data_IF_605380911621
#
_entry.id   IF_605380911621
#
_cell.length_a   1.000
_cell.length_b   1.000
_cell.length_c   1.000
_cell.angle_alpha   90.00
_cell.angle_beta   90.00
_cell.angle_gamma   90.00
#
_symmetry.space_group_name_H-M   'P 1'
#
loop_
_entity.id
_entity.type
_entity.pdbx_description
1 polymer ?
#
# COMPACT_ATOMS: atom_id res chain seq x y z
N UNK A 1 43.56 -89.80 -5.61
CA UNK A 1 44.50 -89.97 -6.09
C UNK A 1 44.99 -88.69 -6.22
N UNK A 2 46.89 -89.02 -6.14
CA UNK A 2 47.39 -87.36 -6.03
C UNK A 2 47.65 -87.30 -7.84
N UNK A 3 47.91 -85.71 -7.67
CA UNK A 3 48.97 -85.21 -8.23
C UNK A 3 49.04 -84.13 -8.34
N UNK A 4 49.73 -82.99 -7.95
CA UNK A 4 50.96 -82.49 -8.23
C UNK A 4 51.35 -81.20 -9.43
N UNK A 5 51.46 -80.23 -8.44
CA UNK A 5 52.40 -78.95 -8.73
C UNK A 5 52.40 -78.11 -10.18
N UNK A 6 51.97 -77.31 -9.83
CA UNK A 6 53.42 -75.98 -10.97
C UNK A 6 53.30 -74.82 -10.43
N UNK A 7 54.27 -74.13 -9.67
CA UNK A 7 54.76 -72.60 -9.44
C UNK A 7 54.56 -71.42 -10.57
N UNK A 8 54.13 -70.58 -10.74
CA UNK A 8 55.01 -69.73 -11.67
C UNK A 8 54.82 -67.94 -10.96
N UNK A 9 55.58 -67.02 -10.55
CA UNK A 9 55.71 -66.44 -9.51
C UNK A 9 55.38 -65.19 -10.69
N UNK A 10 55.08 -63.80 -10.86
CA UNK A 10 55.06 -62.85 -12.09
C UNK A 10 54.63 -61.99 -10.94
N UNK A 11 55.24 -60.51 -11.45
CA UNK A 11 55.79 -59.33 -11.00
C UNK A 11 54.60 -58.43 -10.58
N UNK A 12 54.65 -57.80 -9.63
CA UNK A 12 53.91 -55.97 -8.75
C UNK A 12 54.16 -55.70 -9.79
N UNK A 13 52.79 -54.32 -10.02
CA UNK A 13 52.57 -53.45 -10.95
C UNK A 13 52.04 -52.71 -10.09
N UNK A 14 52.32 -51.75 -9.76
CA UNK A 14 51.99 -50.69 -8.93
C UNK A 14 50.39 -50.03 -9.10
N UNK A 15 49.88 -50.09 -8.02
CA UNK A 15 48.35 -49.31 -7.88
C UNK A 15 47.76 -47.72 -8.18
N UNK A 16 47.84 -47.27 -9.06
CA UNK A 16 47.66 -45.81 -9.20
C UNK A 16 46.65 -45.53 -8.07
N UNK A 17 47.43 -44.22 -7.75
CA UNK A 17 46.23 -43.91 -6.38
C UNK A 17 45.64 -42.32 -7.02
N UNK A 18 44.64 -42.68 -7.36
CA UNK A 18 43.76 -41.31 -8.13
C UNK A 18 43.78 -40.45 -6.96
N UNK A 19 44.27 -39.55 -6.97
CA UNK A 19 44.16 -38.51 -5.73
C UNK A 19 42.87 -37.81 -6.51
N UNK A 20 42.21 -37.67 -6.00
CA UNK A 20 40.93 -36.29 -5.73
C UNK A 20 41.41 -35.04 -5.33
N UNK A 21 41.41 -34.10 -6.38
CA UNK A 21 41.64 -33.06 -6.17
C UNK A 21 40.55 -31.95 -5.54
N UNK A 22 40.22 -32.06 -4.85
CA UNK A 22 39.59 -30.98 -3.73
C UNK A 22 39.88 -29.43 -3.89
N UNK A 23 38.87 -28.82 -5.25
CA UNK A 23 39.21 -27.08 -5.50
C UNK A 23 38.44 -26.85 -4.99
N UNK A 24 38.91 -26.42 -3.50
CA UNK A 24 38.37 -24.94 -2.32
C UNK A 24 38.13 -24.05 -3.56
N UNK A 25 37.15 -23.74 -4.18
CA UNK A 25 36.75 -22.68 -4.44
C UNK A 25 36.43 -21.85 -3.15
N UNK A 26 37.57 -20.94 -3.64
CA UNK A 26 37.30 -19.38 -2.22
C UNK A 26 36.40 -18.24 -3.21
N UNK A 27 35.04 -18.31 -2.74
CA UNK A 27 34.49 -17.38 -3.45
C UNK A 27 34.94 -16.46 -2.62
N UNK A 28 35.42 -15.38 -2.98
CA UNK A 28 36.18 -14.10 -2.67
C UNK A 28 34.77 -13.15 -3.05
N UNK A 29 34.23 -13.25 -1.65
CA UNK A 29 32.80 -11.98 -1.96
C UNK A 29 33.90 -10.50 -1.98
N UNK A 30 33.53 -10.01 -3.02
CA UNK A 30 33.56 -8.69 -3.76
C UNK A 30 32.59 -8.01 -2.86
N UNK A 31 32.39 -7.56 -1.57
CA UNK A 31 32.05 -6.38 -1.65
C UNK A 31 32.01 -5.12 -2.25
N UNK A 32 31.04 -5.55 -2.98
CA UNK A 32 30.58 -4.37 -3.91
C UNK A 32 30.51 -2.84 -2.49
N UNK A 33 30.90 -1.76 -3.39
CA UNK A 33 31.32 -0.59 -2.24
C UNK A 33 30.01 -0.46 -2.59
N UNK A 34 29.65 0.06 -1.06
CA UNK A 34 27.85 0.78 -0.71
C UNK A 34 28.25 1.66 -1.64
N UNK A 35 26.72 1.82 -2.60
CA UNK A 35 26.22 2.78 -3.10
C UNK A 35 26.18 3.77 -3.01
N UNK A 36 26.69 5.12 -3.28
CA UNK A 36 26.86 6.64 -2.29
C UNK A 36 24.92 7.00 -2.08
N UNK A 37 24.24 6.52 -1.14
CA UNK A 37 22.96 6.87 -1.21
C UNK A 37 23.03 8.23 -1.81
N UNK A 38 21.78 8.72 -3.52
CA UNK A 38 21.43 9.20 -4.14
C UNK A 38 20.78 10.46 -3.55
N UNK A 39 21.24 11.83 -3.91
CA UNK A 39 20.06 12.51 -3.52
C UNK A 39 18.64 12.35 -5.00
N UNK A 40 17.65 12.92 -4.68
CA UNK A 40 16.44 13.23 -5.67
C UNK A 40 16.73 13.73 -6.64
N UNK A 41 16.40 13.12 -7.84
CA UNK A 41 16.63 14.37 -8.82
C UNK A 41 15.43 15.13 -9.43
N UNK A 42 15.59 15.99 -9.84
CA UNK A 42 14.48 17.01 -10.12
C UNK A 42 13.58 16.72 -11.01
N UNK A 43 12.22 16.34 -10.45
CA UNK A 43 11.42 15.91 -11.44
C UNK A 43 9.99 17.00 -11.22
N UNK A 44 9.26 17.59 -12.13
CA UNK A 44 8.24 18.20 -12.36
C UNK A 44 6.70 17.57 -12.20
N UNK A 45 6.10 17.74 -11.55
CA UNK A 45 4.89 16.84 -10.82
C UNK A 45 3.99 16.94 -12.50
N UNK A 46 3.60 16.30 -12.89
CA UNK A 46 2.18 16.42 -14.05
C UNK A 46 0.93 16.79 -12.58
N UNK A 47 0.20 17.55 -12.88
CA UNK A 47 -0.98 18.12 -12.28
C UNK A 47 -2.08 17.29 -12.85
N UNK A 48 -2.52 16.30 -12.03
CA UNK A 48 -3.46 15.52 -12.45
C UNK A 48 -5.37 15.83 -12.47
N UNK A 49 -6.21 16.29 -12.95
CA UNK A 49 -7.53 16.28 -12.33
C UNK A 49 -7.92 15.43 -11.61
N UNK A 50 -8.62 15.77 -10.79
CA UNK A 50 -9.24 15.26 -9.52
C UNK A 50 -9.84 13.50 -10.41
N UNK A 51 -9.80 12.74 -9.32
CA UNK A 51 -10.83 11.24 -9.96
C UNK A 51 -11.99 11.91 -9.71
N UNK A 52 -12.84 10.78 -10.49
CA UNK A 52 -14.29 11.10 -10.38
C UNK A 52 -14.62 10.16 -9.74
N UNK A 53 -15.92 10.28 -8.88
CA UNK A 53 -16.86 8.95 -7.89
C UNK A 53 -17.32 8.19 -9.06
N UNK A 54 -17.49 6.57 -8.97
CA UNK A 54 -18.15 5.87 -9.32
C UNK A 54 -19.66 5.77 -9.79
N UNK A 55 -20.12 6.09 -10.89
CA UNK A 55 -21.87 6.00 -10.96
C UNK A 55 -22.42 5.48 -10.33
N UNK A 56 -23.78 6.06 -10.41
CA UNK A 56 -24.97 5.23 -8.88
C UNK A 56 -24.96 3.55 -9.15
N UNK A 57 -24.78 3.05 -10.38
CA UNK A 57 -24.99 1.55 -10.99
C UNK A 57 -23.87 0.49 -10.20
N UNK A 58 -22.74 1.40 -9.99
CA UNK A 58 -21.32 0.55 -8.94
C UNK A 58 -21.82 0.48 -8.21
N UNK A 59 -22.73 1.23 -7.16
CA UNK A 59 -22.84 0.92 -5.59
C UNK A 59 -23.59 -0.38 -5.81
N UNK A 60 -24.19 -0.99 -6.24
CA UNK A 60 -25.60 -2.03 -6.39
C UNK A 60 -26.36 -1.47 -5.91
N UNK A 61 -27.34 -2.25 -5.61
CA UNK A 61 -28.99 -1.93 -5.22
C UNK A 61 -28.96 -1.71 -3.71
N UNK A 62 -28.72 -0.41 -2.99
CA UNK A 62 -28.22 -0.09 -2.03
C UNK A 62 -29.81 0.65 -1.45
N UNK A 63 -31.20 0.60 -1.97
CA UNK A 63 -32.49 0.72 -1.44
C UNK A 63 -32.66 -1.12 -1.21
N UNK A 64 -31.83 -2.07 -1.18
CA UNK A 64 -32.11 -3.50 -0.64
C UNK A 64 -31.20 -3.61 1.14
N UNK A 65 -30.40 -2.73 1.26
CA UNK A 65 -29.85 -2.92 2.69
C UNK A 65 -30.73 -2.11 3.39
N UNK A 66 -30.61 -3.61 4.31
CA UNK A 66 -31.36 -3.61 5.82
C UNK A 66 -30.80 -3.06 6.95
N UNK A 67 -31.88 -2.05 7.47
CA UNK A 67 -31.62 -0.98 8.50
C UNK A 67 -30.62 -1.81 9.57
N UNK A 68 -29.75 -0.78 9.97
CA UNK A 68 -29.02 -1.48 10.74
C UNK A 68 -30.18 -1.66 12.71
N UNK A 69 -29.39 -3.14 13.11
CA UNK A 69 -29.86 -3.06 14.68
C UNK A 69 -28.95 -2.45 15.53
N UNK A 70 -27.71 -2.67 14.98
CA UNK A 70 -26.36 -1.82 15.71
C UNK A 70 -25.97 -0.28 15.58
N UNK A 71 -25.30 0.04 14.90
CA UNK A 71 -24.52 1.58 15.32
C UNK A 71 -24.77 1.73 13.44
N UNK A 72 -24.19 0.41 12.96
CA UNK A 72 -24.12 0.60 11.25
C UNK A 72 -24.10 -0.76 10.13
N UNK A 73 -24.71 -0.41 9.48
CA UNK A 73 -25.11 -1.81 8.37
C UNK A 73 -23.79 -1.40 7.25
N UNK A 74 -22.96 -2.24 6.89
CA UNK A 74 -22.02 -2.66 6.19
C UNK A 74 -22.42 -4.01 5.03
N UNK A 75 -22.52 -3.27 3.78
CA UNK A 75 -22.32 -4.02 2.91
C UNK A 75 -20.75 -4.45 2.01
N UNK A 76 -20.61 -5.17 1.67
CA UNK A 76 -19.39 -5.73 0.89
C UNK A 76 -19.60 -5.68 -0.27
N UNK A 77 -19.57 -5.41 -1.74
CA UNK A 77 -19.50 -5.84 -3.00
C UNK A 77 -18.48 -6.48 -3.56
N UNK A 78 -18.87 -6.57 -4.78
CA UNK A 78 -17.54 -7.44 -5.41
C UNK A 78 -17.71 -6.11 -6.87
N UNK A 79 -16.30 -6.23 -6.71
CA UNK A 79 -16.08 -4.98 -8.08
C UNK A 79 -14.85 -5.68 -8.78
N UNK A 80 -14.63 -6.60 -8.58
CA UNK A 80 -13.71 -7.30 -9.37
C UNK A 80 -13.50 -7.65 -10.53
N UNK A 81 -13.94 -6.67 -11.49
CA UNK A 81 -14.39 -6.64 -13.01
C UNK A 81 -14.93 -8.14 -13.27
N UNK A 82 -15.08 -9.47 -12.70
CA UNK A 82 -15.09 -10.81 -13.10
C UNK A 82 -14.46 -11.65 -12.82
N UNK A 83 -13.25 -11.16 -12.34
CA UNK A 83 -11.84 -12.16 -12.01
C UNK A 83 -11.98 -13.12 -10.80
N UNK A 84 -13.24 -11.96 -9.47
CA UNK A 84 -13.62 -13.74 -8.51
C UNK A 84 -14.69 -13.36 -8.36
N UNK A 85 -15.46 -14.88 -8.36
CA UNK A 85 -16.66 -14.57 -7.65
C UNK A 85 -16.45 -14.56 -6.39
N UNK A 86 -18.09 -14.35 -6.14
CA UNK A 86 -18.48 -13.44 -4.86
C UNK A 86 -18.06 -14.60 -3.48
N UNK A 87 -18.10 -16.16 -3.77
CA UNK A 87 -17.41 -16.98 -2.73
C UNK A 87 -15.84 -17.20 -2.73
N UNK A 88 -14.92 -16.37 -3.06
CA UNK A 88 -14.00 -16.28 -3.58
C UNK A 88 -13.40 -14.33 -3.16
N UNK A 89 -14.42 -13.73 -2.96
CA UNK A 89 -14.41 -12.31 -2.10
C UNK A 89 -14.39 -12.50 -0.37
N UNK A 90 -13.74 -12.13 0.08
CA UNK A 90 -13.53 -12.57 1.57
C UNK A 90 -13.68 -11.19 2.58
N UNK A 91 -14.47 -11.47 3.40
CA UNK A 91 -13.70 -9.95 4.40
C UNK A 91 -13.28 -10.84 6.19
N UNK A 92 -12.70 -9.81 6.72
CA UNK A 92 -12.30 -10.51 7.89
C UNK A 92 -12.66 -9.51 9.19
N UNK A 93 -13.49 -9.56 10.03
CA UNK A 93 -13.30 -8.80 11.40
C UNK A 93 -13.25 -8.98 12.76
N UNK A 94 -13.02 -8.70 13.66
CA UNK A 94 -13.18 -9.19 14.58
C UNK A 94 -12.94 -10.51 14.79
N UNK A 95 -12.10 -11.37 14.26
CA UNK A 95 -11.06 -12.97 14.00
C UNK A 95 -12.36 -13.57 13.49
N UNK A 96 -13.50 -12.80 12.52
CA UNK A 96 -14.36 -13.92 11.64
C UNK A 96 -14.40 -13.49 10.34
N UNK A 97 -14.30 -14.57 10.04
CA UNK A 97 -14.00 -14.41 7.93
C UNK A 97 -14.80 -15.11 7.02
N UNK A 98 -15.48 -14.08 6.49
CA UNK A 98 -16.65 -15.04 5.89
C UNK A 98 -16.47 -14.32 3.84
N UNK A 99 -16.86 -15.33 3.16
CA UNK A 99 -17.32 -14.71 1.78
C UNK A 99 -18.31 -13.93 1.88
N UNK A 100 -18.47 -13.06 0.97
CA UNK A 100 -19.98 -12.01 0.48
C UNK A 100 -20.66 -12.87 0.24
N UNK A 101 -20.50 -13.99 -0.73
CA UNK A 101 -21.59 -15.14 -0.84
C UNK A 101 -22.19 -15.90 0.39
N UNK A 102 -21.47 -16.07 1.25
CA UNK A 102 -21.99 -16.44 2.52
C UNK A 102 -22.88 -15.52 3.38
N UNK A 103 -21.92 -14.40 3.85
CA UNK A 103 -22.43 -13.13 3.91
C UNK A 103 -22.14 -11.81 4.07
N UNK A 104 -23.05 -10.91 2.95
CA UNK A 104 -22.54 -9.92 2.29
C UNK A 104 -23.19 -9.01 3.04
N UNK A 105 -23.41 -8.58 4.52
CA UNK A 105 -23.78 -7.96 5.51
C UNK A 105 -23.01 -8.32 6.34
N UNK A 106 -22.75 -7.53 7.36
CA UNK A 106 -21.88 -6.73 8.75
C UNK A 106 -22.90 -5.63 9.28
N UNK A 107 -23.84 -6.56 10.39
CA UNK A 107 -24.34 -5.54 11.21
C UNK A 107 -23.58 -4.91 12.74
N UNK A 108 -23.02 -3.74 12.31
CA UNK A 108 -21.88 -3.23 12.79
C UNK A 108 -21.77 -2.74 14.15
N UNK A 109 -21.32 -3.41 15.86
CA UNK A 109 -21.33 -2.46 16.68
C UNK A 109 -20.64 -1.65 17.06
N UNK A 110 -21.22 -0.81 18.10
CA UNK A 110 -19.86 0.45 18.33
C UNK A 110 -18.40 -0.20 18.07
N UNK A 111 -17.39 0.44 17.90
CA UNK A 111 -15.86 -0.36 18.15
C UNK A 111 -15.23 1.26 18.25
N UNK A 112 -14.06 0.99 18.87
CA UNK A 112 -12.93 2.18 18.92
C UNK A 112 -11.86 1.83 18.50
N UNK A 113 -11.71 1.43 17.27
CA UNK A 113 -10.30 0.57 16.57
C UNK A 113 -10.37 -0.57 15.51
N UNK A 114 -11.64 -0.06 14.78
CA UNK A 114 -12.02 -1.01 13.44
C UNK A 114 -10.86 -1.30 12.79
N UNK A 115 -10.59 -2.42 12.28
CA UNK A 115 -9.72 -2.80 10.89
C UNK A 115 -10.57 -3.64 9.79
N UNK A 116 -11.43 -3.58 9.46
CA UNK A 116 -11.71 -5.14 8.53
C UNK A 116 -11.17 -5.08 7.32
N UNK A 117 -10.33 -6.41 7.18
CA UNK A 117 -9.22 -6.98 6.40
C UNK A 117 -10.39 -7.40 4.97
N UNK A 118 -9.99 -7.50 3.94
CA UNK A 118 -10.58 -7.77 2.36
C UNK A 118 -9.15 -8.81 1.79
N UNK A 119 -10.12 -9.65 1.23
CA UNK A 119 -9.02 -11.59 0.95
C UNK A 119 -9.66 -11.40 -0.44
N UNK A 120 -9.06 -11.53 -1.81
CA UNK A 120 -9.40 -12.34 -2.83
C UNK A 120 -8.79 -13.56 -3.42
N UNK A 121 -9.26 -14.64 -3.79
CA UNK A 121 -9.38 -16.51 -4.21
C UNK A 121 -9.34 -16.93 -2.41
N UNK A 122 -8.86 -16.39 -1.84
CA UNK A 122 -8.83 -17.20 -0.52
C UNK A 122 -8.99 -16.69 0.77
N UNK A 123 -9.47 -17.08 2.05
CA UNK A 123 -9.29 -16.38 2.83
C UNK A 123 -8.02 -15.97 3.74
N UNK A 124 -7.00 -16.59 3.53
CA UNK A 124 -5.73 -16.39 3.87
C UNK A 124 -4.99 -15.52 2.84
N UNK A 125 -5.54 -15.20 1.69
CA UNK A 125 -4.46 -15.06 0.35
C UNK A 125 -3.45 -13.58 0.73
N UNK A 126 -2.48 -13.83 0.18
CA UNK A 126 -1.64 -12.35 0.43
C UNK A 126 -2.00 -10.88 -0.69
N UNK A 127 -2.86 -11.30 -1.24
CA UNK A 127 -4.05 -10.31 -1.82
C UNK A 127 -4.92 -9.62 -1.15
N UNK A 128 -4.37 -9.08 -0.06
CA UNK A 128 -5.36 -8.27 0.84
C UNK A 128 -4.92 -6.71 1.12
N UNK A 129 -6.31 -6.03 1.54
CA UNK A 129 -6.01 -4.86 1.71
C UNK A 129 -6.84 -4.37 3.08
N UNK A 130 -7.14 -3.39 3.27
CA UNK A 130 -8.01 -2.78 4.61
C UNK A 130 -8.89 -1.89 4.85
N UNK A 131 -9.71 -1.57 5.71
CA UNK A 131 -10.36 0.01 6.34
C UNK A 131 -10.00 -0.05 7.35
N UNK A 132 -9.94 1.57 7.66
CA UNK A 132 -9.74 1.49 9.18
C UNK A 132 -11.07 2.16 9.77
N UNK A 133 -11.78 2.62 10.75
CA UNK A 133 -12.96 3.21 11.48
C UNK A 133 -12.87 3.12 12.93
N UNK A 134 -13.88 3.95 13.10
CA UNK A 134 -14.13 3.87 14.66
C UNK A 134 -15.72 4.11 14.77
N UNK A 135 -16.72 3.63 15.13
CA UNK A 135 -18.24 3.53 14.95
C UNK A 135 -18.29 3.91 16.19
N UNK A 136 -18.75 5.16 16.87
CA UNK A 136 -18.92 5.43 17.93
C UNK A 136 -20.39 5.44 18.13
N UNK A 137 -21.02 5.44 19.08
CA UNK A 137 -22.62 5.84 19.37
C UNK A 137 -22.87 7.28 18.18
N UNK A 138 -23.67 6.39 17.74
CA UNK A 138 -24.43 7.52 16.53
C UNK A 138 -23.52 8.20 15.44
N UNK A 139 -22.12 8.12 15.36
CA UNK A 139 -20.87 8.40 14.44
C UNK A 139 -20.43 7.03 13.79
N UNK A 140 -19.99 7.56 12.71
CA UNK A 140 -19.05 7.28 11.63
C UNK A 140 -17.91 7.62 11.83
N UNK A 141 -16.77 7.54 11.93
CA UNK A 141 -15.47 7.43 11.41
C UNK A 141 -14.36 6.91 10.34
N UNK A 142 -14.51 7.11 9.74
CA UNK A 142 -13.13 6.18 8.77
C UNK A 142 -12.86 6.25 7.41
N UNK A 143 -11.57 5.36 6.93
CA UNK A 143 -11.50 5.58 5.66
C UNK A 143 -9.97 4.54 4.75
N UNK A 144 -10.33 5.01 3.71
CA UNK A 144 -9.15 3.94 3.00
C UNK A 144 -7.84 4.19 3.21
N UNK A 145 -6.89 3.21 3.08
CA UNK A 145 -5.69 3.81 3.53
C UNK A 145 -4.68 3.20 2.66
N UNK A 146 -3.65 3.78 2.42
CA UNK A 146 -2.27 3.66 1.25
C UNK A 146 -1.08 3.89 2.57
N UNK A 147 -0.86 4.16 3.61
CA UNK A 147 -0.26 4.62 4.65
C UNK A 147 1.06 3.51 4.51
N UNK A 148 0.85 1.58 4.39
CA UNK A 148 1.51 0.76 4.52
C UNK A 148 1.66 0.22 3.11
N UNK A 149 0.45 0.10 2.52
CA UNK A 149 0.36 -0.21 1.17
C UNK A 149 -1.03 -0.16 0.03
N UNK A 150 -0.80 -0.27 -1.13
CA UNK A 150 -2.06 -0.20 -1.95
C UNK A 150 -1.78 -2.18 -2.22
N UNK A 151 -3.00 -2.64 -2.04
CA UNK A 151 -3.40 -4.45 -2.64
C UNK A 151 -4.18 -4.57 -2.87
N UNK A 152 -5.16 -4.23 -2.61
CA UNK A 152 -6.98 -4.32 -3.29
C UNK A 152 -7.37 -2.84 -3.73
N UNK A 153 -8.16 -2.75 -4.39
CA UNK A 153 -9.09 -1.47 -4.95
C UNK A 153 -10.15 -1.25 -3.77
N UNK A 154 -10.28 -0.13 -3.01
CA UNK A 154 -11.19 0.05 -2.48
C UNK A 154 -11.33 1.27 -2.23
N UNK A 155 -13.38 1.38 -2.51
CA UNK A 155 -14.24 2.55 -2.45
C UNK A 155 -14.81 2.39 -1.49
N UNK A 156 -15.77 3.27 -0.49
CA UNK A 156 -16.28 3.59 0.22
C UNK A 156 -17.66 4.32 -0.41
N UNK A 157 -18.51 3.69 0.38
CA UNK A 157 -19.90 4.61 0.11
C UNK A 157 -20.57 4.95 1.55
N UNK A 158 -20.41 6.35 2.25
CA UNK A 158 -21.78 6.88 3.76
C UNK A 158 -23.07 6.96 3.58
N UNK A 159 -23.88 6.46 4.13
CA UNK A 159 -25.20 7.09 3.65
C UNK A 159 -25.64 7.16 5.42
N UNK A 160 -26.26 8.84 5.55
CA UNK A 160 -26.62 8.97 6.73
C UNK A 160 -28.14 9.53 7.33
N UNK A 161 -28.70 9.05 8.18
CA UNK A 161 -30.46 9.84 8.21
C UNK A 161 -30.33 11.08 8.04
N UNK A 162 -29.67 12.69 7.89
CA UNK A 162 -29.58 13.49 7.56
C UNK A 162 -30.00 13.50 5.99
N UNK A 163 -29.81 12.43 5.38
CA UNK A 163 -29.69 12.31 4.00
C UNK A 163 -28.04 12.34 3.33
N UNK A 164 -27.17 12.62 4.37
CA UNK A 164 -25.27 12.46 3.52
C UNK A 164 -25.41 11.87 2.63
N UNK A 165 -24.52 11.74 1.89
CA UNK A 165 -24.19 10.67 0.79
C UNK A 165 -23.15 10.97 0.21
N UNK A 166 -21.56 10.39 0.74
CA UNK A 166 -20.97 10.28 0.33
C UNK A 166 -19.77 9.55 -0.15
N UNK A 167 -18.87 8.87 -1.23
CA UNK A 167 -18.30 8.36 -1.92
C UNK A 167 -16.86 8.58 -2.00
N UNK A 168 -15.72 7.72 -1.12
CA UNK A 168 -14.55 7.79 -0.79
C UNK A 168 -13.35 6.44 -1.17
N UNK A 169 -11.90 7.22 -1.21
CA UNK A 169 -11.39 5.68 -2.30
C UNK A 169 -10.89 6.09 -3.40
N UNK A 170 -10.55 4.74 -3.82
CA UNK A 170 -10.10 5.08 -5.67
C UNK A 170 -11.27 5.09 -6.83
N UNK A 171 -11.14 5.84 -7.33
CA UNK A 171 -11.61 6.67 -8.73
C UNK A 171 -12.23 5.43 -9.39
N UNK A 172 -13.58 5.94 -10.29
CA UNK A 172 -13.84 4.79 -11.19
C UNK A 172 -12.54 3.83 -12.27
N UNK A 173 -11.93 4.91 -12.92
CA UNK A 173 -11.06 4.70 -13.40
C UNK A 173 -10.01 3.67 -13.40
N UNK A 174 -9.67 3.62 -11.91
CA UNK A 174 -8.94 2.77 -11.11
C UNK A 174 -9.67 1.42 -11.22
N UNK A 175 -11.10 1.32 -10.87
CA UNK A 175 -11.81 0.35 -10.88
C UNK A 175 -12.24 -0.46 -12.20
N UNK A 176 -11.90 0.33 -13.34
CA UNK A 176 -12.16 -0.07 -14.63
C UNK A 176 -11.25 -1.08 -15.24
N UNK A 177 -9.62 -0.62 -14.55
CA UNK A 177 -8.50 -1.38 -15.31
C UNK A 177 -8.52 -1.99 -14.31
N UNK A 178 -7.72 -3.18 -15.31
CA UNK A 178 -6.97 -4.48 -14.14
C UNK A 178 -5.65 -3.84 -13.46
N UNK A 179 -5.58 -5.08 -12.55
CA UNK A 179 -5.00 -4.98 -11.56
C UNK A 179 -3.51 -4.75 -11.96
N UNK A 180 -3.03 -5.25 -13.39
CA UNK A 180 -1.50 -4.65 -13.90
C UNK A 180 -1.32 -3.59 -14.38
N UNK A 181 -2.13 -3.10 -15.14
CA UNK A 181 -2.67 -1.80 -15.36
C UNK A 181 -2.31 -0.57 -14.85
N UNK A 182 -2.85 -0.79 -13.22
CA UNK A 182 -3.15 0.04 -12.77
C UNK A 182 -0.99 0.13 -11.63
N UNK A 183 -0.53 -1.27 -11.78
CA UNK A 183 1.01 -1.22 -11.23
C UNK A 183 1.97 -0.71 -12.15
N UNK A 184 1.29 -1.38 -13.28
CA UNK A 184 1.91 -0.17 -14.77
C UNK A 184 1.87 1.22 -15.54
N UNK A 185 0.59 1.84 -14.53
CA UNK A 185 0.50 2.86 -14.18
C UNK A 185 1.24 3.65 -13.64
N UNK A 186 1.25 3.22 -12.15
CA UNK A 186 2.37 3.77 -11.21
C UNK A 186 3.60 3.65 -11.63
N UNK A 187 3.70 2.72 -12.27
CA UNK A 187 5.44 2.81 -12.37
C UNK A 187 5.63 3.67 -13.49
N UNK A 188 4.81 3.94 -14.54
CA UNK A 188 5.08 5.04 -15.65
C UNK A 188 4.62 6.56 -15.20
N UNK A 189 3.94 6.75 -14.12
CA UNK A 189 3.82 8.32 -13.47
C UNK A 189 5.02 8.55 -12.37
N UNK A 190 5.23 7.40 -11.64
CA UNK A 190 6.34 8.22 -10.81
C UNK A 190 7.92 8.03 -11.01
N UNK A 191 9.08 9.06 -10.33
CA UNK A 191 10.17 9.28 -10.57
C UNK A 191 10.79 7.59 -10.24
N UNK A 192 11.96 7.81 -10.80
CA UNK A 192 12.75 6.03 -11.14
C UNK A 192 12.68 5.94 -9.65
N UNK A 193 13.13 6.69 -8.36
CA UNK A 193 13.24 6.29 -7.20
C UNK A 193 11.53 5.69 -7.00
N UNK A 194 11.31 5.41 -6.94
CA UNK A 194 9.63 5.08 -6.45
C UNK A 194 9.33 3.72 -7.37
N UNK A 195 9.82 3.69 -9.01
CA UNK A 195 9.27 2.50 -9.52
C UNK A 195 9.10 0.85 -8.91
N UNK A 196 10.27 0.58 -8.34
CA UNK A 196 10.78 -0.66 -7.09
C UNK A 196 9.67 -0.69 -6.23
N UNK A 197 8.93 0.33 -5.81
CA UNK A 197 7.33 -0.15 -5.04
C UNK A 197 6.32 -1.32 -5.35
N UNK A 198 6.72 -1.06 -6.55
CA UNK A 198 5.37 -1.60 -7.12
C UNK A 198 6.24 -3.60 -7.84
N UNK A 199 7.36 -3.67 -6.97
CA UNK A 199 8.12 -4.98 -7.38
C UNK A 199 7.63 -6.31 -6.65
N UNK A 200 6.76 -5.65 -5.34
CA UNK A 200 6.05 -6.51 -4.75
C UNK A 200 4.78 -7.30 -5.46
N UNK A 201 4.90 -8.80 -5.69
CA UNK A 201 3.97 -9.11 -6.77
C UNK A 201 2.21 -8.85 -6.03
N UNK A 202 2.28 -8.93 -4.80
CA UNK A 202 0.76 -8.70 -4.46
C UNK A 202 0.04 -7.28 -4.01
N UNK A 203 1.44 -6.63 -3.79
CA UNK A 203 0.90 -5.18 -3.63
C UNK A 203 2.08 -4.20 -4.01
N UNK A 204 1.63 -2.71 -3.83
CA UNK A 204 2.55 -1.37 -4.24
C UNK A 204 2.86 -0.62 -2.50
N UNK A 205 3.98 -0.96 -2.22
CA UNK A 205 4.53 -0.76 -0.78
C UNK A 205 4.91 0.81 -0.26
N UNK A 206 4.35 1.15 0.65
CA UNK A 206 4.49 2.46 0.71
C UNK A 206 6.05 2.53 1.10
N UNK A 207 6.88 4.22 0.66
CA UNK A 207 8.05 4.25 0.67
C UNK A 207 8.79 3.75 1.66
N UNK A 208 8.24 4.32 2.91
CA UNK A 208 8.87 4.17 4.34
C UNK A 208 9.01 2.72 4.48
N UNK A 209 8.43 1.41 3.87
CA UNK A 209 8.34 0.21 3.82
C UNK A 209 9.73 -0.52 2.53
N UNK A 210 9.98 0.36 2.26
CA UNK A 210 10.87 0.17 1.52
C UNK A 210 12.38 -0.05 1.81
N UNK A 211 13.42 -1.05 1.19
CA UNK A 211 14.78 -1.00 1.79
C UNK A 211 15.55 0.11 0.92
N UNK A 212 15.54 0.66 -0.19
CA UNK A 212 16.17 1.62 -0.73
C UNK A 212 16.11 2.84 0.17
N UNK A 213 14.76 3.08 1.04
CA UNK A 213 14.01 4.36 1.29
C UNK A 213 15.01 4.48 3.07
N UNK A 214 15.28 3.45 3.33
CA UNK A 214 15.90 3.20 4.90
C UNK A 214 17.12 3.62 4.60
N UNK A 215 17.84 3.65 6.09
CA UNK A 215 19.18 3.87 6.56
C UNK A 215 20.09 3.01 5.66
N UNK A 216 21.01 3.95 4.95
CA UNK A 216 22.16 2.42 4.47
C UNK A 216 21.52 2.36 3.07
N UNK A 217 20.45 2.17 2.25
CA UNK A 217 19.22 2.48 0.99
C UNK A 217 20.34 3.12 0.29
N UNK A 218 19.91 2.72 -1.59
CA UNK A 218 20.12 4.05 -2.38
C UNK A 218 19.71 5.07 -2.74
N UNK A 219 18.30 5.09 -1.87
CA UNK A 219 17.81 6.19 -1.83
C UNK A 219 17.39 6.62 -0.33
N UNK A 220 18.28 6.36 0.72
CA UNK A 220 18.11 7.03 2.39
C UNK A 220 18.79 8.65 2.54
N UNK A 221 19.31 9.51 1.48
CA UNK A 221 19.38 10.42 1.32
C UNK A 221 18.09 11.55 0.37
N UNK A 222 17.21 11.15 -0.34
CA UNK A 222 16.49 11.84 -0.69
C UNK A 222 15.65 12.84 -0.32
N UNK A 223 14.83 13.10 0.61
CA UNK A 223 14.74 14.31 1.65
C UNK A 223 15.71 14.96 2.41
N UNK A 224 17.06 14.88 2.52
CA UNK A 224 18.14 15.30 3.14
C UNK A 224 18.28 16.96 3.00
N UNK A 225 18.61 16.80 2.03
CA UNK A 225 18.68 18.63 1.49
C UNK A 225 17.97 19.20 1.65
N UNK A 226 16.47 18.80 1.24
CA UNK A 226 15.50 19.86 1.35
C UNK A 226 14.71 19.99 2.80
N UNK A 227 15.01 19.10 3.42
CA UNK A 227 14.36 19.24 4.76
C UNK A 227 15.76 19.78 6.02
N UNK A 228 16.96 20.10 5.26
CA UNK A 228 17.86 20.97 6.25
C UNK A 228 17.59 22.18 5.28
N UNK A 229 17.15 22.40 4.25
CA UNK A 229 17.23 24.06 3.63
C UNK A 229 15.69 24.87 4.58
N UNK A 230 15.10 23.42 5.32
CA UNK A 230 13.71 24.28 5.88
C UNK A 230 14.00 23.84 7.75
N UNK A 231 15.45 23.68 7.62
CA UNK A 231 16.36 23.76 9.52
C UNK A 231 15.02 22.45 9.98
N UNK A 232 15.11 21.08 9.32
CA UNK A 232 14.47 19.79 9.90
C UNK A 232 15.98 19.11 9.52
N UNK A 233 16.11 18.30 10.57
CA UNK A 233 17.12 16.77 10.32
C UNK A 233 16.75 16.07 10.77
N UNK A 234 16.50 15.38 10.00
CA UNK A 234 15.10 14.19 9.82
C UNK A 234 15.61 13.10 8.41
N UNK A 235 15.70 11.97 8.87
CA UNK A 235 16.00 10.86 7.61
C UNK A 235 14.81 10.84 6.51
N UNK A 236 15.33 10.52 5.75
CA UNK A 236 14.16 10.27 4.72
C UNK A 236 12.86 9.47 5.16
N UNK A 237 13.01 8.27 5.60
CA UNK A 237 12.39 7.10 6.33
C UNK A 237 11.43 7.71 6.94
N UNK A 238 11.70 8.50 8.06
CA UNK A 238 10.87 9.17 8.88
C UNK A 238 9.87 10.41 8.32
N UNK A 239 10.67 10.83 7.34
CA UNK A 239 10.20 11.67 6.74
C UNK A 239 8.74 11.63 6.19
N UNK A 240 9.04 9.84 5.47
CA UNK A 240 7.60 9.40 4.71
C UNK A 240 7.11 8.96 5.41
N UNK A 241 7.50 8.29 7.10
CA UNK A 241 6.39 7.69 7.87
C UNK A 241 6.12 8.78 8.96
N UNK A 242 6.48 9.74 8.96
CA UNK A 242 5.83 11.18 9.89
C UNK A 242 6.48 10.80 11.34
N UNK A 243 7.73 9.68 11.18
CA UNK A 243 8.10 9.39 12.95
C UNK A 243 9.09 10.15 12.74
N UNK A 244 10.15 9.63 14.16
CA UNK A 244 10.99 10.57 14.67
C UNK A 244 11.27 12.15 15.33
N UNK A 245 11.54 12.79 14.60
CA UNK A 245 11.18 14.13 15.14
C UNK A 245 9.87 14.43 14.44
N UNK A 246 9.33 13.93 13.84
CA UNK A 246 8.21 14.54 13.10
C UNK A 246 6.81 13.77 13.48
N UNK A 247 6.71 13.00 14.68
CA UNK A 247 5.85 12.37 14.97
C UNK A 247 5.02 12.94 16.16
N UNK A 248 5.13 14.55 16.01
CA UNK A 248 4.08 15.08 16.86
C UNK A 248 4.09 16.45 16.08
N UNK A 249 4.25 16.49 14.89
CA UNK A 249 4.31 18.20 14.27
C UNK A 249 3.90 17.39 13.13
N UNK A 250 2.22 17.16 12.80
CA UNK A 250 1.23 17.14 11.46
C UNK A 250 1.60 17.42 10.27
N UNK A 251 1.74 18.67 10.85
CA UNK A 251 1.83 19.97 9.71
C UNK A 251 3.07 20.22 8.94
N UNK A 252 4.18 20.09 9.83
CA UNK A 252 5.60 19.81 9.59
C UNK A 252 5.73 18.35 8.47
N UNK A 253 5.26 17.27 8.98
CA UNK A 253 5.19 16.04 8.10
C UNK A 253 5.11 16.56 7.12
N UNK A 254 4.06 16.74 6.92
CA UNK A 254 2.87 16.84 5.64
C UNK A 254 3.35 17.77 4.73
N UNK A 255 3.86 18.86 4.96
CA UNK A 255 5.02 19.96 4.39
C UNK A 255 5.92 19.16 3.72
N UNK A 256 6.88 18.60 4.33
CA UNK A 256 8.09 18.09 3.82
C UNK A 256 7.43 17.09 2.81
N UNK A 257 6.53 16.14 2.35
CA UNK A 257 5.96 14.96 2.05
C UNK A 257 5.63 15.68 0.73
N UNK A 258 4.92 16.63 0.59
CA UNK A 258 3.93 17.73 -0.17
C UNK A 258 5.05 18.50 -0.95
N UNK A 259 6.31 18.90 -0.53
CA UNK A 259 7.47 19.32 -0.96
C UNK A 259 6.58 21.02 -0.88
N UNK A 260 5.81 21.63 0.10
CA UNK A 260 5.89 23.01 0.46
C UNK A 260 6.11 22.96 1.85
N UNK A 261 7.54 22.77 2.70
CA UNK A 261 7.79 23.35 3.72
C UNK A 261 8.60 24.39 3.75
N UNK A 262 8.71 25.10 2.40
CA UNK A 262 9.71 26.22 2.38
C UNK A 262 8.56 27.44 1.97
N UNK A 263 7.80 27.30 1.59
CA UNK A 263 6.34 27.77 1.42
C UNK A 263 5.76 28.69 2.58
N UNK A 264 5.08 29.65 2.51
CA UNK A 264 4.10 30.50 3.51
C UNK A 264 3.43 29.34 4.25
N UNK A 265 3.38 29.25 5.34
CA UNK A 265 1.93 28.60 5.89
C UNK A 265 0.80 28.39 5.12
N UNK A 266 0.09 29.45 5.01
CA UNK A 266 -1.16 29.46 4.11
C UNK A 266 -1.26 28.85 2.70
N UNK A 267 0.13 28.72 2.30
CA UNK A 267 0.01 27.72 0.96
C UNK A 267 0.66 26.35 1.42
N UNK A 268 0.75 26.21 2.98
CA UNK A 268 1.05 24.69 2.65
C UNK A 268 -0.06 24.09 3.45
N UNK A 269 -1.04 24.54 3.24
CA UNK A 269 -2.74 23.95 3.27
C UNK A 269 -2.98 24.26 2.42
N UNK A 270 -2.88 24.32 0.84
CA UNK A 270 -3.69 24.73 -0.62
C UNK A 270 -3.04 23.56 -1.64
N UNK A 271 -3.84 22.73 -1.79
CA UNK A 271 -3.65 21.73 -2.56
C UNK A 271 -3.72 21.85 -4.32
N UNK A 272 -3.42 23.26 -4.57
CA UNK A 272 -2.87 23.51 -5.71
C UNK A 272 -1.40 23.71 -5.50
N UNK A 273 -1.10 23.72 -4.38
CA UNK A 273 0.41 23.89 -4.18
C UNK A 273 1.34 22.48 -3.91
N UNK A 274 1.40 21.53 -3.76
CA UNK A 274 1.21 20.50 -3.19
C UNK A 274 2.22 19.21 -4.37
N UNK A 275 3.31 18.94 -4.21
CA UNK A 275 4.45 18.38 -5.00
C UNK A 275 4.12 19.33 -6.75
N UNK A 276 4.86 20.07 -6.30
CA UNK A 276 5.29 21.19 -7.42
C UNK A 276 6.35 20.47 -8.28
N UNK A 277 7.69 20.07 -7.33
CA UNK A 277 8.73 19.34 -7.54
C UNK A 277 9.34 18.55 -6.59
N UNK A 278 10.48 17.61 -7.05
CA UNK A 278 11.04 16.36 -6.37
C UNK A 278 12.49 16.96 -5.62
N UNK A 279 12.45 17.01 -4.08
CA UNK A 279 12.05 15.55 -3.67
C UNK A 279 10.61 15.74 -3.03
N UNK A 280 9.66 14.32 -3.47
CA UNK A 280 8.44 14.46 -2.56
C UNK A 280 7.93 13.04 -2.25
N UNK A 281 6.75 13.24 -1.71
CA UNK A 281 6.16 11.71 -1.89
C UNK A 281 5.43 11.43 -3.08
N UNK A 282 5.51 10.89 -3.88
CA UNK A 282 5.38 10.72 -5.17
C UNK A 282 4.54 9.28 -5.29
N UNK A 283 4.56 8.59 -4.08
CA UNK A 283 3.80 7.37 -3.91
C UNK A 283 2.43 8.08 -3.44
N UNK A 284 2.75 9.18 -2.75
CA UNK A 284 1.16 9.62 -2.28
C UNK A 284 0.46 10.41 -3.27
N UNK A 285 1.23 11.00 -3.99
CA UNK A 285 1.07 11.92 -5.02
C UNK A 285 0.08 10.95 -5.87
N UNK A 286 0.70 9.79 -6.08
CA UNK A 286 0.07 9.17 -7.29
C UNK A 286 -1.51 8.67 -6.61
N UNK A 287 -1.47 8.32 -5.35
CA UNK A 287 -2.91 7.97 -4.68
C UNK A 287 -3.88 9.02 -5.04
N UNK A 288 -3.10 10.62 -4.54
CA UNK A 288 -4.39 11.55 -4.92
C UNK A 288 -4.63 11.77 -6.49
N UNK A 289 -3.69 11.32 -7.68
CA UNK A 289 -4.76 11.42 -8.58
C UNK A 289 -5.03 9.93 -9.11
N UNK A 290 -5.74 9.00 -8.61
CA UNK A 290 -6.09 8.23 -8.74
C UNK A 290 -7.25 7.99 -7.81
N UNK A 291 -7.95 8.97 -6.82
CA UNK A 291 -8.93 8.65 -6.19
C UNK A 291 -9.81 10.24 -6.19
N UNK A 292 -10.82 9.58 -5.88
CA UNK A 292 -12.66 10.39 -5.65
C UNK A 292 -11.75 11.68 -5.05
N UNK A 293 -12.02 12.80 -5.59
CA UNK A 293 -12.09 14.08 -5.18
C UNK A 293 -10.45 14.33 -5.18
N UNK A 294 -9.45 13.51 -5.37
CA UNK A 294 -8.35 13.75 -5.12
C UNK A 294 -8.11 13.65 -3.75
N UNK A 295 -8.62 12.67 -2.88
CA UNK A 295 -8.35 12.30 -1.28
C UNK A 295 -7.70 11.29 -0.86
N UNK A 296 -6.58 11.25 -0.48
CA UNK A 296 -5.76 10.07 -0.21
C UNK A 296 -5.48 9.63 0.97
N UNK A 297 -4.97 8.52 1.91
CA UNK A 297 -4.44 8.55 2.54
C UNK A 297 -2.76 8.09 2.59
N UNK A 298 -2.17 8.95 1.95
CA UNK A 298 -0.91 7.71 1.51
C UNK A 298 0.05 8.04 2.20
N UNK A 299 0.34 8.61 3.88
CA UNK A 299 1.17 8.84 4.28
C UNK A 299 0.10 9.26 5.71
N UNK A 300 1.00 9.28 6.93
CA UNK A 300 0.30 8.79 8.21
C UNK A 300 0.02 10.81 8.03
N UNK A 301 0.28 11.64 7.75
CA UNK A 301 -0.20 12.83 8.15
C UNK A 301 -0.95 13.46 6.88
N UNK A 302 -1.80 12.46 6.33
CA UNK A 302 -2.30 13.23 4.73
C UNK A 302 -3.82 13.89 5.31
N UNK A 303 -3.87 13.82 6.50
CA UNK A 303 -5.74 14.17 6.76
C UNK A 303 -5.18 15.97 7.31
N UNK A 304 -3.97 16.34 7.32
CA UNK A 304 -3.27 17.91 7.01
C UNK A 304 -4.14 18.46 6.20
N UNK A 305 -4.55 19.48 5.78
CA UNK A 305 -5.22 20.33 4.56
C UNK A 305 -6.64 19.51 4.41
N UNK A 306 -7.44 18.30 5.19
CA UNK A 306 -8.14 17.56 4.73
C UNK A 306 -7.73 16.42 3.45
N UNK A 307 -6.96 16.08 3.28
CA UNK A 307 -6.47 15.67 2.07
C UNK A 307 -6.90 14.07 2.44
N UNK A 308 -7.41 13.28 3.33
CA UNK A 308 -7.14 12.00 3.73
C UNK A 308 -8.78 11.43 2.95
N UNK A 309 -8.55 9.92 2.56
CA UNK A 309 -9.40 9.98 1.96
C UNK A 309 -10.39 9.44 3.33
N UNK A 310 -11.13 10.05 4.24
CA UNK A 310 -11.43 10.11 5.44
C UNK A 310 -13.03 10.71 5.61
N UNK A 311 -13.67 10.00 5.83
CA UNK A 311 -15.35 10.43 6.75
C UNK A 311 -15.73 10.22 7.76
N UNK A 312 -16.31 11.60 8.57
CA UNK A 312 -16.42 11.59 10.13
C UNK A 312 -18.04 12.16 9.66
N UNK A 313 -18.86 11.48 10.10
CA UNK A 313 -20.73 11.58 10.20
C UNK A 313 -21.19 10.92 10.90
N UNK A 314 -22.52 11.78 11.44
CA UNK A 314 -23.29 11.62 12.50
C UNK A 314 -24.18 10.90 12.08
N UNK A 315 -25.31 10.58 12.54
CA UNK A 315 -26.44 9.19 11.57
C UNK A 315 -26.13 8.43 11.10
N UNK A 316 -25.14 7.35 11.40
CA UNK A 316 -24.56 6.51 9.75
C UNK A 316 -25.74 5.26 10.01
N UNK A 317 -26.79 5.13 8.72
CA UNK A 317 -27.52 4.17 8.29
C UNK A 317 -26.66 2.73 7.70
N UNK A 318 -25.73 2.87 6.93
CA UNK A 318 -25.28 1.90 5.93
C UNK A 318 -23.80 2.99 5.47
N UNK A 319 -23.01 1.52 4.93
CA UNK A 319 -21.59 1.68 4.34
C UNK A 319 -21.21 0.62 3.52
N UNK A 320 -21.15 1.06 2.44
CA UNK A 320 -20.79 0.22 0.87
C UNK A 320 -19.68 -0.28 1.03
N UNK A 321 -18.82 -1.05 0.94
CA UNK A 321 -17.26 -0.87 0.64
C UNK A 321 -17.47 -1.87 -1.14
N UNK A 322 -16.66 -1.55 -1.38
CA UNK A 322 -16.42 -2.28 -2.94
C UNK A 322 -14.89 -2.48 -3.37
N UNK A 323 -14.91 -3.78 -3.29
CA UNK A 323 -13.50 -4.82 -3.09
C UNK A 323 -13.27 -5.20 -4.52
N UNK A 324 -12.22 -4.03 -5.24
CA UNK A 324 -11.66 -4.29 -6.70
C UNK A 324 -10.52 -5.22 -7.40
N UNK A 325 -10.56 -5.29 -8.34
CA UNK A 325 -9.87 -6.03 -8.85
C UNK A 325 -9.13 -5.46 -10.24
#
# INVERSE_FOLDING_TARGET
MTASATKRRWRRGALGLLTASALASATVAASLPAQAAQPAEPHTANIAPAGTPPPEEFWGDVASIPPAQNELMVKVINQTNGEYPDDQVYWTFNGETHSIAEQPYLDMPANNSGRMEFHLGAPDSPLTDFIEFTVGENVFNGNTTRVDAFGLKLAMRLHADDGFDAAFGEDYETFQESREATFQKFREEVPEEFKHLADDPNRIIAPGSSPEFQDGGAQANYFTDYANSVGVNETTKNIFGCAGTLGGDANKCAALNRHVADLPEDQQHDPSKFYPTGPANYYAKFWHDHNIDGKSYGFPYDDVAEQASYVSHEGPQWLVVAVGW
#
